data_IF_765882247404
#
_entry.id   IF_765882247404
#
_cell.length_a   1.000
_cell.length_b   1.000
_cell.length_c   1.000
_cell.angle_alpha   90.00
_cell.angle_beta   90.00
_cell.angle_gamma   90.00
#
_symmetry.space_group_name_H-M   'P 1'
#
loop_
_entity.id
_entity.type
_entity.pdbx_description
1 polymer ?
#
# COMPACT_ATOMS: atom_id res chain seq x y z
N UNK A 1 19.39 5.49 -26.16
CA UNK A 1 18.82 6.06 -25.45
C UNK A 1 18.23 5.27 -24.39
N UNK A 2 18.24 5.34 -22.86
CA UNK A 2 17.42 4.63 -22.47
C UNK A 2 16.54 4.86 -21.78
N UNK A 3 15.51 4.56 -22.60
CA UNK A 3 13.89 4.67 -21.67
C UNK A 3 13.93 4.33 -20.79
N UNK A 4 14.21 5.27 -19.68
CA UNK A 4 13.84 4.62 -18.53
C UNK A 4 12.45 5.54 -17.91
N UNK A 5 11.44 4.77 -18.20
CA UNK A 5 9.93 4.80 -18.13
C UNK A 5 10.03 4.19 -16.75
N UNK A 6 9.56 5.22 -16.05
CA UNK A 6 9.81 4.95 -14.93
C UNK A 6 8.01 4.86 -14.58
N UNK A 7 7.85 3.51 -13.97
CA UNK A 7 6.23 2.81 -13.87
C UNK A 7 5.59 4.41 -13.27
N UNK A 8 4.83 4.97 -13.33
CA UNK A 8 4.16 6.20 -12.47
C UNK A 8 3.61 4.74 -11.14
N UNK A 9 3.79 4.76 -10.20
CA UNK A 9 3.36 3.92 -9.04
C UNK A 9 1.88 4.63 -9.00
N UNK A 10 0.60 3.50 -9.22
CA UNK A 10 -0.42 4.18 -9.66
C UNK A 10 -1.55 5.06 -8.45
N UNK A 11 -0.50 4.93 -7.35
CA UNK A 11 -1.15 5.77 -6.32
C UNK A 11 -0.46 6.94 -5.91
N UNK A 12 -1.24 8.17 -5.27
CA UNK A 12 -0.78 9.31 -4.80
C UNK A 12 -1.77 9.71 -3.88
N UNK A 13 -0.92 10.67 -2.72
CA UNK A 13 -1.30 11.48 -2.03
C UNK A 13 -1.49 12.68 -1.71
N UNK A 14 -2.92 13.44 -1.96
CA UNK A 14 -2.95 14.58 -2.32
C UNK A 14 -3.27 15.22 -1.09
N UNK A 15 -3.97 17.28 -1.31
CA UNK A 15 -4.60 17.37 -0.58
C UNK A 15 -6.01 17.34 -0.23
N UNK A 16 -6.76 16.96 -1.58
CA UNK A 16 -8.22 16.72 -1.63
C UNK A 16 -8.43 14.74 -1.28
N UNK A 17 -6.88 14.15 -1.15
CA UNK A 17 -7.79 12.76 -0.81
C UNK A 17 -6.56 11.86 -1.69
N UNK A 18 -6.63 10.59 -1.70
CA UNK A 18 -5.35 10.01 -2.59
C UNK A 18 -6.45 9.87 -4.10
N UNK A 19 -5.25 9.98 -5.19
CA UNK A 19 -5.58 9.78 -6.31
C UNK A 19 -5.41 8.00 -6.80
N UNK A 20 -5.84 7.44 -7.21
CA UNK A 20 -5.72 6.07 -7.94
C UNK A 20 -5.98 6.06 -9.22
N UNK A 21 -5.35 5.26 -9.34
CA UNK A 21 -5.18 4.92 -11.06
C UNK A 21 -4.69 3.81 -11.66
N UNK A 22 -6.37 3.17 -11.88
CA UNK A 22 -6.73 1.34 -12.21
C UNK A 22 -6.47 0.94 -13.46
N UNK A 23 -5.73 1.65 -14.31
CA UNK A 23 -5.80 1.35 -15.43
C UNK A 23 -3.95 1.63 -15.57
N UNK A 24 -3.42 1.22 -14.30
CA UNK A 24 -1.91 1.12 -13.95
C UNK A 24 -1.61 -0.03 -13.03
N UNK A 25 -2.66 -0.67 -12.85
CA UNK A 25 -2.97 -0.98 -11.57
C UNK A 25 -2.98 -2.72 -12.04
N UNK A 26 -2.06 -3.71 -11.76
CA UNK A 26 -1.88 -5.11 -12.27
C UNK A 26 -3.23 -5.73 -11.22
N UNK A 27 -4.05 -6.70 -11.74
CA UNK A 27 -4.95 -7.54 -11.06
C UNK A 27 -4.01 -8.62 -9.98
N UNK A 28 -4.46 -8.72 -8.68
CA UNK A 28 -3.91 -9.54 -7.74
C UNK A 28 -2.73 -8.61 -7.06
N UNK A 29 -2.44 -7.46 -7.44
CA UNK A 29 -1.07 -6.86 -6.95
C UNK A 29 -1.95 -5.55 -5.37
N UNK A 30 -0.93 -5.95 -4.31
CA UNK A 30 -1.25 -5.09 -3.55
C UNK A 30 -0.98 -3.75 -3.92
N UNK A 31 -1.48 -2.47 -3.69
CA UNK A 31 -0.61 -1.55 -3.79
C UNK A 31 -0.91 -0.85 -2.11
N UNK A 32 0.03 0.64 -2.07
CA UNK A 32 -0.02 1.37 -0.74
C UNK A 32 0.68 2.87 -0.67
N UNK A 33 -0.44 3.05 0.41
CA UNK A 33 0.08 4.63 0.19
C UNK A 33 0.24 5.23 1.47
N UNK A 34 0.99 6.72 1.99
CA UNK A 34 0.27 7.27 3.23
C UNK A 34 -0.52 8.34 3.16
N UNK A 35 -1.57 8.39 3.97
CA UNK A 35 -2.81 9.38 3.66
C UNK A 35 -2.73 9.78 5.51
N UNK A 36 -3.25 11.37 5.40
CA UNK A 36 -3.56 11.42 6.52
C UNK A 36 -2.74 10.75 7.84
N UNK A 37 -1.98 10.25 8.03
CA UNK A 37 -1.06 9.24 9.18
C UNK A 37 -1.33 7.78 8.95
N UNK A 38 -2.39 7.26 7.89
CA UNK A 38 -2.69 6.36 7.47
C UNK A 38 -1.80 5.23 6.28
N UNK A 39 -1.86 4.20 6.82
CA UNK A 39 -2.06 3.39 5.53
C UNK A 39 -2.78 2.89 4.72
N UNK A 40 -3.03 3.49 3.20
CA UNK A 40 -3.93 3.05 2.26
C UNK A 40 -4.05 1.76 1.67
N UNK A 41 -3.81 1.08 1.97
CA UNK A 41 -3.70 -0.54 1.41
C UNK A 41 -5.05 -0.44 -0.33
N UNK A 42 -4.75 -0.93 -1.53
CA UNK A 42 -5.83 -0.73 -2.41
C UNK A 42 -5.10 -2.11 -3.19
N UNK A 43 -6.07 -2.87 -3.37
CA UNK A 43 -6.11 -4.64 -3.87
C UNK A 43 -7.32 -4.45 -5.20
N UNK A 44 -6.54 -4.51 -6.19
CA UNK A 44 -7.49 -5.38 -7.60
C UNK A 44 -7.59 -6.55 -7.40
N UNK A 45 -8.69 -6.88 -7.70
CA UNK A 45 -8.50 -8.49 -7.36
C UNK A 45 -8.97 -8.74 -9.10
N UNK A 46 -8.98 -10.10 -8.94
CA UNK A 46 -9.00 -10.94 -10.57
C UNK A 46 -10.59 -10.21 -11.27
N UNK A 47 -11.63 -9.68 -10.53
CA UNK A 47 -12.60 -9.08 -11.34
C UNK A 47 -12.37 -7.68 -11.29
N UNK A 48 -11.12 -7.73 -11.18
CA UNK A 48 -10.92 -5.39 -11.56
C UNK A 48 -11.79 -5.09 -10.79
N UNK A 49 -12.59 -5.19 -9.39
CA UNK A 49 -12.87 -4.99 -8.47
C UNK A 49 -11.57 -4.23 -7.63
N UNK A 50 -11.76 -3.08 -7.24
CA UNK A 50 -11.05 -2.41 -6.30
C UNK A 50 -11.27 -2.71 -4.91
N UNK A 51 -10.50 -3.44 -3.71
CA UNK A 51 -10.24 -3.18 -2.41
C UNK A 51 -9.36 -2.24 -1.98
N UNK A 52 -10.36 -1.65 -0.95
CA UNK A 52 -9.61 -0.07 -0.24
C UNK A 52 -9.92 -0.64 1.40
N UNK A 53 -8.72 -0.44 1.93
CA UNK A 53 -8.40 -0.97 3.22
C UNK A 53 -7.19 -0.05 3.94
N UNK A 54 -7.80 0.29 5.31
CA UNK A 54 -6.85 1.61 5.99
C UNK A 54 -5.98 0.80 6.99
N UNK A 55 -5.29 0.76 7.51
CA UNK A 55 -4.35 0.81 8.74
C UNK A 55 -4.23 2.25 9.50
N UNK A 56 -4.49 2.47 10.68
CA UNK A 56 -4.61 3.52 11.78
C UNK A 56 -3.77 3.36 12.59
N UNK A 57 -2.55 2.12 12.72
CA UNK A 57 -1.92 2.05 13.98
C UNK A 57 -0.53 2.56 13.85
N UNK A 58 -0.44 3.28 14.79
CA UNK A 58 0.97 4.16 14.46
C UNK A 58 1.82 3.79 14.91
N UNK A 59 2.39 2.13 14.92
CA UNK A 59 3.52 1.81 15.20
C UNK A 59 3.75 1.40 13.72
N UNK A 60 2.91 0.76 13.13
CA UNK A 60 2.98 0.00 11.79
C UNK A 60 3.11 1.60 10.91
N UNK A 61 2.02 2.66 10.72
CA UNK A 61 2.22 3.22 9.70
C UNK A 61 3.99 3.97 10.13
N UNK A 62 4.12 4.41 11.20
CA UNK A 62 5.85 4.52 11.49
C UNK A 62 6.62 3.65 10.48
N UNK A 63 6.29 2.09 10.85
CA UNK A 63 7.65 1.33 10.26
C UNK A 63 7.15 1.61 8.81
N UNK A 64 5.98 1.61 7.95
CA UNK A 64 6.47 2.07 6.70
C UNK A 64 6.62 3.40 6.17
N UNK A 65 6.76 4.69 6.74
CA UNK A 65 6.98 5.73 6.79
C UNK A 65 8.58 5.99 6.56
N UNK A 66 9.33 5.20 7.47
CA UNK A 66 11.03 4.97 7.41
C UNK A 66 11.07 3.83 6.96
N UNK A 67 10.76 3.14 6.11
CA UNK A 67 10.72 1.77 5.24
C UNK A 67 11.34 2.82 3.68
N UNK A 68 12.68 2.40 3.37
CA UNK A 68 13.33 2.80 2.09
C UNK A 68 12.04 2.31 1.15
N UNK A 69 10.73 2.02 1.10
CA UNK A 69 9.98 1.54 -0.04
C UNK A 69 10.02 -0.41 0.11
N UNK A 70 10.26 -1.07 1.22
CA UNK A 70 10.34 -2.22 1.32
C UNK A 70 9.02 -2.63 0.91
N UNK A 71 8.87 -4.31 0.49
CA UNK A 71 7.83 -4.62 0.56
C UNK A 71 6.66 -4.47 1.70
N UNK A 72 5.89 -3.64 1.12
CA UNK A 72 4.77 -3.18 2.50
C UNK A 72 4.14 -4.60 2.95
N UNK A 73 4.04 -6.02 2.79
CA UNK A 73 2.88 -7.36 2.76
C UNK A 73 4.14 -7.73 3.70
N UNK A 74 6.06 -7.90 3.32
CA UNK A 74 6.92 -8.27 4.91
C UNK A 74 6.23 -7.45 5.76
N UNK A 75 6.64 -5.89 5.82
CA UNK A 75 6.02 -4.83 7.02
C UNK A 75 4.95 -5.55 7.75
N UNK A 76 3.96 -5.75 6.95
CA UNK A 76 2.48 -6.16 7.96
C UNK A 76 2.68 -7.38 8.28
N UNK A 77 3.41 -8.00 7.76
CA UNK A 77 3.13 -9.54 8.07
C UNK A 77 4.35 -9.64 9.30
N UNK A 78 5.45 -8.91 9.46
CA UNK A 78 6.19 -8.60 10.58
C UNK A 78 5.55 -8.07 11.77
N UNK A 79 4.99 -6.95 11.44
CA UNK A 79 3.90 -6.67 12.45
C UNK A 79 2.84 -7.76 12.96
N UNK A 80 2.42 -8.53 12.46
CA UNK A 80 1.32 -9.43 12.51
C UNK A 80 1.92 -10.63 13.36
N UNK A 81 3.16 -10.70 12.95
CA UNK A 81 4.17 -11.79 14.12
C UNK A 81 4.34 -11.15 15.27
N UNK A 82 5.17 -9.74 15.17
CA UNK A 82 5.13 -9.22 16.78
C UNK A 82 3.87 -9.18 17.48
N UNK A 83 3.11 -8.81 16.71
CA UNK A 83 1.58 -8.44 17.93
C UNK A 83 1.31 -9.59 17.98
N UNK A 84 1.24 -10.81 17.43
CA UNK A 84 0.70 -12.28 17.67
C UNK A 84 -0.46 -11.86 17.17
N UNK A 85 -1.03 -11.77 16.24
CA UNK A 85 -2.48 -11.25 15.60
C UNK A 85 -3.03 -12.53 14.91
N UNK A 86 -1.95 -13.35 14.32
CA UNK A 86 -2.53 -14.78 13.79
C UNK A 86 -3.11 -15.38 14.73
N UNK A 87 -4.43 -15.25 15.00
CA UNK A 87 -5.97 -15.99 15.34
C UNK A 87 -5.38 -17.64 15.25
N UNK A 88 -5.40 -18.38 16.34
CA UNK A 88 -5.70 -19.92 16.77
C UNK A 88 -6.43 -20.44 15.85
#
# INVERSE_FOLDING_TARGET
>A
MKNNSIMSYPLSSGKDGIKIQPDKMEPETLYHCIHQNKIMLVYKDHNEILNCYEIDDDEIVSMVKTSNKDDIEKIIEEYIEKENLRKK
#
